data_IF_858526192834
#
_entry.id   IF_858526192834
#
_cell.length_a   1.000
_cell.length_b   1.000
_cell.length_c   1.000
_cell.angle_alpha   90.00
_cell.angle_beta   90.00
_cell.angle_gamma   90.00
#
_symmetry.space_group_name_H-M   'P 1'
#
loop_
_entity.id
_entity.type
_entity.pdbx_description
1 polymer ?
#
# COMPACT_ATOMS: atom_id res chain seq x y z
N UNK A 1 30.76 -9.75 -55.79
CA UNK A 1 30.61 -10.35 -55.00
C UNK A 1 31.20 -10.24 -54.00
N UNK A 2 31.03 -9.46 -52.83
CA UNK A 2 32.22 -10.05 -51.17
C UNK A 2 30.94 -9.31 -50.39
N UNK A 3 30.84 -9.86 -49.02
CA UNK A 3 29.22 -9.94 -48.45
C UNK A 3 29.98 -8.94 -47.35
N UNK A 4 29.01 -8.09 -46.85
CA UNK A 4 28.92 -7.40 -45.36
C UNK A 4 28.69 -8.48 -44.70
N UNK A 5 29.79 -8.30 -43.74
CA UNK A 5 29.80 -8.77 -42.03
C UNK A 5 29.07 -7.83 -41.57
N UNK A 6 27.88 -7.98 -40.75
CA UNK A 6 26.86 -6.76 -39.94
C UNK A 6 27.62 -7.73 -38.55
N UNK A 7 27.89 -6.97 -37.55
CA UNK A 7 28.41 -7.58 -36.21
C UNK A 7 27.24 -6.86 -35.45
N UNK A 8 26.69 -8.35 -35.44
CA UNK A 8 25.30 -7.80 -34.27
C UNK A 8 25.53 -7.70 -32.84
N UNK A 9 25.57 -6.57 -32.40
CA UNK A 9 25.24 -5.73 -31.40
C UNK A 9 24.78 -6.55 -30.69
N UNK A 10 24.42 -7.38 -29.93
CA UNK A 10 23.18 -7.56 -28.88
C UNK A 10 23.18 -6.45 -28.01
N UNK A 11 22.81 -5.68 -28.42
CA UNK A 11 22.23 -4.77 -26.79
C UNK A 11 21.18 -6.15 -25.90
N UNK A 12 21.89 -6.22 -24.76
CA UNK A 12 20.84 -6.76 -23.85
C UNK A 12 20.05 -5.61 -22.88
N UNK A 13 19.31 -5.06 -23.62
CA UNK A 13 18.11 -4.58 -23.01
C UNK A 13 17.83 -5.27 -21.40
N UNK A 14 18.74 -4.76 -19.97
CA UNK A 14 18.05 -4.98 -18.81
C UNK A 14 17.19 -5.00 -18.94
N UNK A 15 15.94 -5.41 -19.18
CA UNK A 15 14.57 -5.72 -19.07
C UNK A 15 14.27 -4.89 -17.31
N UNK A 16 13.68 -3.91 -17.25
CA UNK A 16 13.51 -3.35 -15.83
C UNK A 16 12.86 -4.78 -14.85
N UNK A 17 13.31 -5.65 -14.24
CA UNK A 17 12.84 -6.48 -13.36
C UNK A 17 11.24 -6.15 -12.77
N UNK A 18 10.54 -6.01 -13.55
CA UNK A 18 8.94 -5.86 -12.74
C UNK A 18 8.85 -5.50 -11.85
N UNK A 19 8.98 -4.12 -11.41
CA UNK A 19 8.59 -3.90 -10.01
C UNK A 19 7.68 -4.16 -9.26
N UNK A 20 7.29 -4.86 -8.43
CA UNK A 20 6.57 -5.41 -7.56
C UNK A 20 5.90 -4.42 -7.32
N UNK A 21 4.38 -3.73 -8.23
CA UNK A 21 3.41 -2.76 -7.79
C UNK A 21 2.52 -3.09 -6.47
N UNK A 22 2.38 -1.92 -5.97
CA UNK A 22 1.47 -2.31 -5.04
C UNK A 22 0.25 -2.85 -4.80
N UNK A 23 -0.36 -2.51 -6.37
CA UNK A 23 -1.31 -3.59 -6.60
C UNK A 23 -1.30 -4.83 -6.87
N UNK A 24 -0.17 -5.76 -7.65
CA UNK A 24 0.03 -7.09 -7.67
C UNK A 24 0.49 -7.52 -6.22
N UNK A 25 1.27 -6.80 -5.57
CA UNK A 25 1.40 -6.83 -3.95
C UNK A 25 -0.15 -7.05 -3.25
N UNK A 26 -0.86 -6.67 -3.53
CA UNK A 26 -2.44 -6.32 -2.55
C UNK A 26 -3.07 -8.01 -3.04
N UNK A 27 -3.27 -8.34 -4.80
CA UNK A 27 -3.57 -9.21 -5.61
C UNK A 27 -3.18 -10.67 -5.11
N UNK A 28 -1.79 -10.75 -4.93
CA UNK A 28 -0.85 -11.79 -4.27
C UNK A 28 -1.49 -12.38 -3.23
N UNK A 29 -1.66 -11.52 -1.78
CA UNK A 29 -2.28 -11.49 -0.68
C UNK A 29 -3.81 -12.03 -0.51
N UNK A 30 -5.03 -11.14 -1.83
CA UNK A 30 -6.23 -11.40 -1.65
C UNK A 30 -6.27 -12.86 -2.18
N UNK A 31 -5.19 -13.45 -2.51
CA UNK A 31 -5.59 -14.94 -2.80
C UNK A 31 -4.91 -15.53 -1.90
N UNK A 32 -4.59 -15.37 -0.17
CA UNK A 32 -3.71 -16.34 0.23
C UNK A 32 -4.19 -16.81 1.10
N UNK A 33 -4.72 -17.76 1.80
CA UNK A 33 -5.14 -18.39 3.11
C UNK A 33 -4.87 -17.88 4.19
N UNK A 34 -5.83 -16.78 4.94
CA UNK A 34 -5.35 -16.43 6.17
C UNK A 34 -4.92 -15.18 6.43
N UNK A 35 -5.20 -14.41 4.77
CA UNK A 35 -4.97 -13.28 4.55
C UNK A 35 -6.40 -12.92 4.32
N UNK A 36 -6.37 -11.74 5.21
CA UNK A 36 -8.41 -10.89 4.45
C UNK A 36 -8.03 -9.53 4.04
N UNK A 37 -8.68 -9.54 2.55
CA UNK A 37 -8.68 -8.29 2.00
C UNK A 37 -9.80 -7.59 1.59
N UNK A 38 -10.07 -6.63 2.08
CA UNK A 38 -11.91 -5.87 1.82
C UNK A 38 -11.23 -4.76 0.92
N UNK A 39 -11.93 -4.49 -0.39
CA UNK A 39 -11.82 -3.44 -1.35
C UNK A 39 -13.36 -2.78 -1.16
N UNK A 40 -13.17 -1.35 -0.35
CA UNK A 40 -14.69 -0.63 0.00
C UNK A 40 -14.59 0.53 -1.11
N UNK A 41 -15.78 0.28 -1.71
CA UNK A 41 -16.14 1.71 -2.93
C UNK A 41 -16.10 3.10 -1.76
N UNK A 42 -16.28 4.05 -1.83
CA UNK A 42 -16.80 5.56 -1.92
C UNK A 42 -18.22 5.05 -1.04
N UNK A 43 -19.42 4.35 -1.59
CA UNK A 43 -20.65 4.04 -1.59
C UNK A 43 -20.61 3.59 -0.54
N UNK A 44 -19.93 2.40 -0.32
CA UNK A 44 -19.73 1.75 0.68
C UNK A 44 -19.42 2.66 2.22
N UNK A 45 -18.63 2.57 1.88
CA UNK A 45 -18.12 4.16 2.63
C UNK A 45 -19.18 4.54 3.91
N UNK A 46 -20.01 5.34 3.34
CA UNK A 46 -20.77 6.50 3.40
C UNK A 46 -22.05 5.67 4.21
N UNK A 47 -21.89 4.22 4.79
CA UNK A 47 -22.68 3.65 5.93
C UNK A 47 -21.78 3.06 6.75
N UNK A 48 -20.17 3.62 7.03
CA UNK A 48 -19.03 2.35 7.73
C UNK A 48 -19.25 0.98 6.96
N UNK A 49 -18.14 0.55 7.71
CA UNK A 49 -17.89 -0.92 7.66
C UNK A 49 -17.40 -1.89 8.53
N UNK A 50 -17.72 -3.21 9.29
CA UNK A 50 -17.07 -3.45 10.05
C UNK A 50 -17.44 -5.03 9.71
N UNK A 51 -15.93 -5.64 10.00
CA UNK A 51 -16.08 -6.79 9.72
C UNK A 51 -14.29 -7.48 10.32
N UNK A 52 -14.17 -8.71 10.84
CA UNK A 52 -13.46 -9.29 11.75
C UNK A 52 -11.78 -8.38 11.75
N UNK A 53 -12.53 -7.50 12.48
CA UNK A 53 -11.38 -6.85 12.80
C UNK A 53 -10.40 -5.22 11.72
N UNK A 54 -11.79 -5.33 10.93
CA UNK A 54 -11.93 -4.06 10.39
C UNK A 54 -13.13 -3.37 10.92
N UNK A 55 -12.59 -1.86 11.43
CA UNK A 55 -14.01 -1.31 11.86
C UNK A 55 -13.55 0.39 11.43
N UNK A 56 -14.71 0.21 10.08
CA UNK A 56 -14.14 1.86 9.37
C UNK A 56 -15.92 2.32 9.49
N UNK A 57 -15.81 3.21 10.86
CA UNK A 57 -17.02 4.12 11.13
C UNK A 57 -17.23 4.68 9.86
N UNK A 58 -18.62 5.51 10.10
CA UNK A 58 -19.38 6.41 9.43
C UNK A 58 -18.48 7.27 8.87
N UNK A 59 -18.58 7.58 7.45
CA UNK A 59 -17.75 8.72 6.64
C UNK A 59 -18.15 10.00 7.09
N UNK A 60 -18.87 10.52 7.86
CA UNK A 60 -18.96 12.16 8.98
C UNK A 60 -18.12 12.15 9.88
N UNK A 61 -17.05 11.24 9.94
CA UNK A 61 -15.68 11.43 10.57
C UNK A 61 -14.44 11.26 9.81
N UNK A 62 -14.67 11.57 8.16
CA UNK A 62 -13.65 11.93 7.33
C UNK A 62 -13.39 13.55 7.67
N UNK A 63 -12.24 13.64 7.27
CA UNK A 63 -12.11 15.29 7.31
C UNK A 63 -12.67 15.94 6.21
N UNK A 64 -13.34 17.06 6.06
CA UNK A 64 -14.16 18.12 5.27
C UNK A 64 -12.99 18.23 3.91
N UNK A 65 -11.64 18.15 4.14
CA UNK A 65 -10.75 18.27 3.01
C UNK A 65 -10.41 16.69 2.54
N UNK A 66 -10.92 15.76 2.80
CA UNK A 66 -10.85 14.54 2.24
C UNK A 66 -12.25 13.91 1.85
N UNK A 67 -11.76 13.87 0.43
CA UNK A 67 -12.80 12.84 -0.87
C UNK A 67 -12.01 11.66 -0.61
N UNK A 68 -13.10 10.77 -0.01
CA UNK A 68 -12.50 8.84 -0.30
C UNK A 68 -12.92 8.62 -1.28
N UNK A 69 -12.44 7.92 -2.25
CA UNK A 69 -13.15 7.65 -3.71
C UNK A 69 -12.89 5.73 -3.23
N UNK A 70 -12.33 4.81 -2.77
CA UNK A 70 -12.11 3.54 -2.12
C UNK A 70 -10.85 3.30 -1.04
N UNK A 71 -11.40 2.38 -0.36
CA UNK A 71 -10.65 1.88 0.77
C UNK A 71 -9.94 0.41 0.50
N UNK A 72 -8.72 0.17 0.38
CA UNK A 72 -8.37 -1.37 0.43
C UNK A 72 -7.54 -1.61 1.89
N UNK A 73 -8.45 -2.59 2.63
CA UNK A 73 -8.01 -2.99 3.42
C UNK A 73 -7.04 -4.61 3.32
N UNK A 74 -5.50 -4.65 3.51
CA UNK A 74 -5.09 -6.07 3.94
C UNK A 74 -4.77 -6.12 5.20
N UNK A 75 -5.42 -7.07 6.30
CA UNK A 75 -5.08 -7.69 7.38
C UNK A 75 -4.92 -9.17 7.26
N UNK A 76 -3.85 -9.61 7.95
CA UNK A 76 -3.08 -11.28 8.28
C UNK A 76 -3.76 -10.74 10.01
N UNK A 77 -3.91 -11.72 10.66
CA UNK A 77 -3.79 -12.07 12.25
C UNK A 77 -3.40 -13.53 12.24
N UNK A 78 -2.56 -13.84 13.40
CA UNK A 78 -2.60 -15.24 13.89
C UNK A 78 -1.97 -15.46 12.81
N UNK A 79 -1.15 -15.83 11.89
CA UNK A 79 -0.75 -16.24 10.88
C UNK A 79 0.58 -16.00 11.21
N UNK A 80 1.90 -16.81 11.77
CA UNK A 80 2.88 -15.81 11.39
C UNK A 80 3.77 -15.82 10.65
N UNK A 81 3.37 -17.42 9.81
CA UNK A 81 4.23 -17.94 8.80
C UNK A 81 3.85 -17.16 7.60
N UNK A 82 2.62 -16.29 7.04
CA UNK A 82 2.25 -15.80 6.38
C UNK A 82 2.77 -13.81 6.81
N UNK A 83 2.82 -13.68 7.96
CA UNK A 83 3.07 -12.60 8.14
C UNK A 83 4.68 -12.17 8.13
N UNK A 84 5.48 -12.91 8.22
CA UNK A 84 6.77 -12.77 7.81
C UNK A 84 6.93 -13.04 6.61
N UNK A 85 6.26 -13.48 6.03
CA UNK A 85 6.56 -12.95 4.54
C UNK A 85 5.58 -12.46 3.90
N UNK A 86 4.90 -11.80 4.23
CA UNK A 86 4.18 -10.22 4.12
C UNK A 86 4.77 -8.94 4.29
N UNK A 87 5.87 -9.02 5.10
CA UNK A 87 6.99 -8.40 5.85
C UNK A 87 8.45 -8.36 4.48
N UNK A 88 8.28 -9.51 4.85
CA UNK A 88 9.98 -10.20 3.68
C UNK A 88 9.53 -9.56 1.61
N UNK A 89 8.14 -9.34 1.79
CA UNK A 89 7.50 -9.00 0.40
C UNK A 89 7.34 -7.48 0.47
N UNK A 90 7.07 -6.71 1.47
CA UNK A 90 6.67 -5.23 1.25
C UNK A 90 8.20 -4.72 1.67
N UNK A 91 9.26 -5.15 2.00
CA UNK A 91 10.53 -4.32 1.84
C UNK A 91 11.06 -4.89 0.42
N UNK A 92 10.21 -5.37 -0.67
CA UNK A 92 10.86 -5.18 -1.86
C UNK A 92 10.15 -4.51 -2.91
N UNK A 93 8.92 -3.78 -1.95
CA UNK A 93 8.53 -2.46 -2.97
C UNK A 93 9.42 -1.54 -3.09
N UNK A 94 9.24 -0.96 -4.62
CA UNK A 94 10.04 -0.06 -4.80
C UNK A 94 8.66 1.12 -4.71
N UNK A 95 7.95 1.60 -3.72
CA UNK A 95 7.11 2.82 -3.45
C UNK A 95 7.59 3.97 -3.95
N UNK A 96 8.95 4.29 -3.82
CA UNK A 96 9.77 5.87 -4.44
C UNK A 96 9.25 5.56 -6.17
N UNK A 97 9.57 4.28 -6.89
CA UNK A 97 9.05 4.19 -8.15
C UNK A 97 7.93 4.10 -9.00
N UNK A 98 6.69 4.00 -7.96
CA UNK A 98 5.44 4.57 -7.94
C UNK A 98 5.07 5.53 -7.58
N UNK A 99 5.99 6.26 -6.93
CA UNK A 99 5.56 7.94 -6.97
C UNK A 99 5.09 8.19 -5.13
N UNK A 100 4.89 7.23 -4.81
CA UNK A 100 5.13 7.65 -2.99
C UNK A 100 6.33 8.23 -2.17
N UNK A 101 5.53 9.32 -1.53
CA UNK A 101 6.71 9.77 -0.52
C UNK A 101 6.16 9.35 0.76
N UNK A 102 7.45 9.20 1.49
CA UNK A 102 7.10 8.60 2.99
C UNK A 102 7.08 10.50 4.20
N UNK A 103 5.83 10.00 4.75
CA UNK A 103 5.36 10.94 5.61
C UNK A 103 5.39 11.04 7.12
N UNK A 104 5.61 9.32 7.36
CA UNK A 104 5.82 8.91 8.94
C UNK A 104 6.57 7.43 8.66
N UNK A 105 7.21 7.40 9.70
CA UNK A 105 7.97 6.04 9.88
C UNK A 105 8.29 6.18 11.24
N UNK A 106 7.91 5.04 12.08
CA UNK A 106 8.03 5.17 13.43
C UNK A 106 8.49 3.25 13.50
N UNK A 107 9.11 3.27 13.92
CA UNK A 107 9.53 1.72 14.71
C UNK A 107 9.69 2.25 16.15
N UNK A 108 8.99 1.50 17.33
CA UNK A 108 8.97 1.06 18.42
C UNK A 108 8.92 -0.07 18.73
N UNK A 109 10.49 -0.74 19.11
CA UNK A 109 10.48 -2.21 19.43
C UNK A 109 10.48 -3.36 18.05
N UNK A 110 9.21 -4.23 18.30
CA UNK A 110 8.67 -4.77 16.99
C UNK A 110 7.61 -4.39 16.14
N UNK A 111 7.26 -3.15 16.55
CA UNK A 111 5.86 -2.61 15.96
C UNK A 111 6.69 -1.63 14.88
N UNK A 112 6.04 -1.65 13.75
CA UNK A 112 6.45 -0.48 12.87
C UNK A 112 5.17 0.16 12.25
N UNK A 113 4.86 1.73 12.07
CA UNK A 113 3.99 2.57 11.50
C UNK A 113 4.87 3.36 9.94
N UNK A 114 4.11 3.15 9.19
CA UNK A 114 4.63 3.83 7.84
C UNK A 114 3.62 4.53 7.16
N UNK A 115 3.96 5.49 7.05
CA UNK A 115 2.32 6.27 5.98
C UNK A 115 3.33 6.65 4.74
N UNK A 116 2.86 6.89 3.74
CA UNK A 116 3.12 7.05 2.32
C UNK A 116 2.34 7.70 1.96
N UNK A 117 2.30 9.04 0.79
CA UNK A 117 1.34 9.44 0.10
C UNK A 117 2.07 9.46 -1.30
N UNK A 118 0.89 9.70 -2.51
CA UNK A 118 1.27 9.50 -3.66
C UNK A 118 0.42 10.63 -3.98
N UNK A 119 0.99 12.12 -4.44
CA UNK A 119 0.50 13.02 -4.60
C UNK A 119 1.53 14.56 -4.69
N UNK A 120 1.06 15.60 -4.38
CA UNK A 120 2.43 16.99 -4.25
C UNK A 120 2.02 17.64 -2.76
N UNK A 121 2.81 18.22 -2.43
CA UNK A 121 2.56 19.24 -1.14
C UNK A 121 1.77 19.59 -0.27
N UNK A 122 0.75 19.51 -1.30
CA UNK A 122 -0.99 19.94 -0.49
C UNK A 122 -2.17 18.98 -0.58
N UNK A 123 -1.63 18.36 -1.52
CA UNK A 123 -3.09 16.88 -1.72
C UNK A 123 -2.17 15.82 -2.28
N UNK A 124 -2.22 14.87 -1.68
CA UNK A 124 -2.14 13.33 -2.25
C UNK A 124 -3.89 13.11 -3.09
N UNK A 125 -2.94 11.74 -3.83
CA UNK A 125 -4.08 11.27 -4.50
C UNK A 125 -4.19 9.92 -4.01
N UNK A 126 -3.73 9.49 -3.25
CA UNK A 126 -3.80 8.04 -2.82
C UNK A 126 -2.33 8.25 -1.64
N UNK A 127 -3.05 7.02 -0.42
CA UNK A 127 -2.59 7.63 1.09
C UNK A 127 -2.57 6.04 0.91
N UNK A 128 -1.23 5.38 1.91
CA UNK A 128 -0.84 4.09 2.16
C UNK A 128 -0.41 3.84 3.55
N UNK A 129 -1.01 3.12 4.70
CA UNK A 129 -0.26 2.96 6.15
C UNK A 129 -0.29 1.53 5.98
N UNK A 130 0.76 1.43 6.30
CA UNK A 130 0.96 -0.31 6.54
C UNK A 130 1.74 -0.29 8.39
N UNK A 131 1.28 -1.26 9.24
CA UNK A 131 0.84 -1.12 10.50
C UNK A 131 1.38 -2.64 10.75
N UNK A 132 2.42 -2.94 11.68
CA UNK A 132 2.69 -4.40 13.02
C UNK A 132 2.17 -4.02 13.56
N UNK A 133 1.54 -5.14 14.28
CA UNK A 133 1.15 -5.48 16.06
C UNK A 133 1.53 -6.46 16.68
N UNK A 134 2.67 -6.45 17.15
CA UNK A 134 3.56 -7.82 17.53
C UNK A 134 2.65 -8.17 18.50
N UNK A 135 2.15 -7.91 19.50
CA UNK A 135 1.94 -8.12 21.25
C UNK A 135 0.09 -8.56 20.36
N UNK A 136 -0.30 -8.37 19.30
CA UNK A 136 -1.84 -8.94 18.34
C UNK A 136 -1.61 -10.13 17.21
N UNK A 137 -0.15 -10.24 17.16
CA UNK A 137 0.65 -10.71 15.66
C UNK A 137 -0.43 -10.37 14.65
N UNK A 138 -0.32 -9.72 14.33
CA UNK A 138 -0.90 -8.72 13.47
C UNK A 138 -0.18 -7.60 12.06
N UNK A 139 -0.88 -7.97 11.24
CA UNK A 139 0.00 -6.68 10.34
C UNK A 139 -1.34 -5.87 9.19
N UNK A 140 -1.45 -5.04 9.44
CA UNK A 140 -2.74 -4.00 8.34
C UNK A 140 -1.99 -3.52 7.19
N UNK A 141 -2.39 -2.95 6.40
CA UNK A 141 -2.17 -2.22 5.22
C UNK A 141 -3.28 -1.84 4.37
N UNK A 142 -3.42 -0.56 5.20
CA UNK A 142 -4.49 0.17 4.44
C UNK A 142 -4.16 1.16 2.97
N UNK A 143 -4.78 1.40 2.08
CA UNK A 143 -4.42 1.82 0.69
C UNK A 143 -5.80 2.84 0.71
N UNK A 144 -5.73 4.02 0.69
CA UNK A 144 -6.82 4.95 0.57
C UNK A 144 -6.74 5.67 -0.74
N UNK A 145 -7.67 5.60 -1.66
CA UNK A 145 -7.73 6.59 -3.15
C UNK A 145 -8.81 7.55 -3.11
N UNK A 146 -8.57 8.80 -3.27
CA UNK A 146 -8.88 10.10 -3.36
C UNK A 146 -8.37 11.37 -3.06
N UNK A 147 -9.17 12.55 -2.91
CA UNK A 147 -8.49 13.71 -2.80
C UNK A 147 -7.97 13.60 -1.25
N UNK A 148 -7.22 14.42 -0.92
CA UNK A 148 -6.46 14.16 0.82
C UNK A 148 -5.59 15.40 0.62
N UNK A 149 -6.58 16.47 1.36
CA UNK A 149 -6.01 17.67 1.83
C UNK A 149 -4.88 17.68 2.72
N UNK A 150 -3.28 17.72 2.36
CA UNK A 150 -2.26 17.14 3.73
C UNK A 150 -2.58 18.64 4.81
N UNK A 151 -2.92 19.79 4.48
CA UNK A 151 -3.16 21.07 5.28
C UNK A 151 -2.69 21.31 6.38
N UNK A 152 -3.79 19.76 7.00
CA UNK A 152 -3.69 20.03 8.57
C UNK A 152 -2.99 18.19 9.09
N UNK A 153 -2.56 17.58 8.34
CA UNK A 153 -1.94 16.27 8.55
C UNK A 153 -0.25 16.88 9.34
N UNK A 154 0.28 17.67 9.10
CA UNK A 154 1.79 17.96 9.44
C UNK A 154 1.92 18.71 10.60
N UNK A 155 0.69 19.39 11.26
CA UNK A 155 0.52 20.30 12.24
C UNK A 155 0.65 19.57 13.78
N UNK A 156 0.44 18.27 13.90
CA UNK A 156 0.76 17.99 15.51
C UNK A 156 1.93 17.20 15.89
#
# INVERSE_FOLDING_TARGET
MKKLFVTLVVVLTVMPMAAQTLQNFIDKYSAQKGAQVVNLSGEMLKNGYMRDGIDIDDMDLVPKNMKCDSITVVNIKNVPRLLKKFIKDAQKLDLTAEGYSEMVNVLDDDDYSRILIKGNGTEAKEMLIMTTDDDDNSIALVRIIGKIGLENMIDN
#
